data_IF_102328456402
#
_entry.id   IF_102328456402
#
_cell.length_a   1.000
_cell.length_b   1.000
_cell.length_c   1.000
_cell.angle_alpha   90.00
_cell.angle_beta   90.00
_cell.angle_gamma   90.00
#
_symmetry.space_group_name_H-M   'P 1'
#
loop_
_entity.id
_entity.type
_entity.pdbx_description
1 polymer ?
#
# COMPACT_ATOMS: atom_id res chain seq x y z
N UNK A 1 26.41 -9.22 -0.26
CA UNK A 1 25.25 -9.37 -1.19
C UNK A 1 24.40 -10.93 -0.85
N UNK A 2 23.47 -10.38 -0.19
CA UNK A 2 22.54 -11.96 0.02
C UNK A 2 21.53 -12.51 -1.44
N UNK A 3 21.46 -13.41 -2.11
CA UNK A 3 20.80 -14.03 -2.86
C UNK A 3 19.86 -14.26 -2.93
N UNK A 4 18.28 -14.12 -3.51
CA UNK A 4 17.09 -14.00 -3.27
C UNK A 4 16.90 -15.27 -3.63
N UNK A 5 16.61 -16.43 -2.96
CA UNK A 5 16.26 -17.38 -3.70
C UNK A 5 14.79 -17.49 -4.65
N UNK A 6 14.73 -17.19 -5.57
CA UNK A 6 13.14 -17.01 -5.77
C UNK A 6 12.68 -18.36 -6.36
N UNK A 7 12.56 -19.25 -5.73
CA UNK A 7 11.60 -20.75 -5.83
C UNK A 7 10.05 -20.37 -7.18
N UNK A 8 10.37 -20.68 -8.00
CA UNK A 8 9.45 -20.96 -9.19
C UNK A 8 8.12 -20.97 -9.15
N UNK A 9 7.65 -20.77 -8.13
CA UNK A 9 5.81 -20.39 -7.91
C UNK A 9 5.52 -18.89 -8.35
N UNK A 10 4.05 -18.95 -8.40
CA UNK A 10 3.28 -17.95 -8.50
C UNK A 10 3.24 -17.32 -6.93
N UNK A 11 3.96 -16.08 -6.82
CA UNK A 11 3.44 -15.45 -5.17
C UNK A 11 2.50 -15.06 -5.29
N UNK A 12 1.51 -14.82 -4.21
CA UNK A 12 0.75 -13.69 -3.96
C UNK A 12 0.41 -12.49 -3.67
N UNK A 13 0.56 -11.50 -3.90
CA UNK A 13 0.78 -9.75 -4.12
C UNK A 13 -0.23 -9.22 -2.91
N UNK A 14 -0.04 -9.17 -1.19
CA UNK A 14 -0.72 -8.31 -0.83
C UNK A 14 -0.21 -6.62 -0.14
N UNK A 15 -1.38 -6.19 0.29
CA UNK A 15 -1.05 -5.04 0.46
C UNK A 15 -1.55 -4.54 1.67
N UNK A 16 -0.33 -4.33 2.63
CA UNK A 16 -1.02 -4.25 4.30
C UNK A 16 -0.02 -2.88 4.97
N UNK A 17 -0.89 -2.54 5.75
CA UNK A 17 -0.15 -1.02 6.68
C UNK A 17 -0.25 -1.62 8.15
N UNK A 18 0.27 -1.18 9.22
CA UNK A 18 0.41 -0.97 10.50
C UNK A 18 1.18 -0.10 11.21
N UNK A 19 1.60 0.37 12.83
CA UNK A 19 1.73 1.11 13.18
C UNK A 19 1.74 0.70 15.02
N UNK A 20 2.54 1.34 15.43
CA UNK A 20 2.54 1.03 17.10
C UNK A 20 1.36 0.85 17.79
N UNK A 21 0.38 0.81 17.41
CA UNK A 21 -1.29 0.79 17.84
C UNK A 21 -1.48 -0.70 17.32
N UNK A 22 -0.93 -1.37 16.81
CA UNK A 22 -1.00 -2.71 15.83
C UNK A 22 -1.67 -2.30 14.32
N UNK A 23 -1.95 -3.68 13.74
CA UNK A 23 -2.17 -4.18 12.36
C UNK A 23 -3.60 -3.30 12.30
N UNK A 24 -3.23 -2.87 10.78
CA UNK A 24 -4.19 -2.58 9.71
C UNK A 24 -4.71 -2.93 8.41
N UNK A 25 -5.70 -2.90 7.73
CA UNK A 25 -5.74 -3.50 6.60
C UNK A 25 -4.64 -4.72 6.12
N UNK A 26 -5.04 -5.64 5.76
CA UNK A 26 -4.24 -6.60 4.71
C UNK A 26 -5.01 -7.09 3.46
N UNK A 27 -4.89 -6.44 2.49
CA UNK A 27 -5.46 -5.91 1.35
C UNK A 27 -4.74 -7.49 0.22
N UNK A 28 -5.72 -8.11 -0.41
CA UNK A 28 -5.44 -8.86 -1.49
C UNK A 28 -5.05 -7.89 -3.20
N UNK A 29 -4.10 -8.35 -3.53
CA UNK A 29 -3.76 -7.59 -4.50
C UNK A 29 -4.13 -8.56 -6.17
N UNK A 30 -4.66 -8.05 -6.76
CA UNK A 30 -4.64 -9.44 -8.04
C UNK A 30 -3.99 -9.00 -9.23
N UNK A 31 -2.58 -10.09 -9.15
CA UNK A 31 -1.56 -9.89 -10.10
C UNK A 31 -0.36 -8.97 -9.66
N UNK A 32 -0.14 -7.82 -10.61
CA UNK A 32 0.96 -7.01 -10.40
C UNK A 32 0.26 -5.49 -9.93
N UNK A 33 0.96 -4.78 -8.83
CA UNK A 33 -0.22 -3.59 -8.73
C UNK A 33 0.88 -2.50 -9.82
N UNK A 34 -0.57 -2.00 -9.88
CA UNK A 34 0.14 -0.45 -10.80
C UNK A 34 -0.80 1.04 -9.92
N UNK A 35 -0.14 2.11 -10.23
CA UNK A 35 -0.55 3.08 -8.90
C UNK A 35 -1.92 3.76 -9.09
N UNK A 36 -2.82 3.19 -10.20
CA UNK A 36 -4.76 3.14 -9.97
C UNK A 36 -4.97 2.39 -8.94
N UNK A 37 -4.61 1.12 -8.45
CA UNK A 37 -4.69 0.47 -7.58
C UNK A 37 -4.15 0.59 -6.48
N UNK A 38 -2.74 0.95 -6.24
CA UNK A 38 -2.39 1.61 -4.79
C UNK A 38 -3.38 2.88 -4.74
N UNK A 39 -3.65 4.06 -5.38
CA UNK A 39 -4.76 5.07 -4.95
C UNK A 39 -6.16 4.18 -4.65
N UNK A 40 -6.52 3.17 -5.22
CA UNK A 40 -7.64 2.57 -4.92
C UNK A 40 -7.37 1.97 -3.65
N UNK A 41 -6.22 1.32 -3.33
CA UNK A 41 -6.38 1.04 -1.75
C UNK A 41 -6.40 1.88 -0.71
N UNK A 42 -5.67 2.93 -1.05
CA UNK A 42 -5.35 4.12 0.19
C UNK A 42 -6.64 4.59 0.25
N UNK A 43 -6.96 5.06 -0.66
CA UNK A 43 -9.26 5.58 -0.28
C UNK A 43 -9.90 4.56 -0.07
N UNK A 44 -9.95 3.36 -0.25
CA UNK A 44 -10.59 2.06 0.20
C UNK A 44 -10.48 1.07 1.55
N UNK A 45 -9.46 1.54 1.99
CA UNK A 45 -8.57 1.04 2.95
C UNK A 45 -8.26 1.57 4.07
N UNK A 46 -6.88 2.55 3.70
CA UNK A 46 -6.37 3.11 5.02
C UNK A 46 -6.81 4.92 4.97
N UNK A 47 -7.08 5.53 4.39
CA UNK A 47 -8.02 6.37 4.56
C UNK A 47 -9.33 6.41 5.45
N UNK A 48 -9.91 5.03 5.36
CA UNK A 48 -11.49 4.89 6.29
C UNK A 48 -11.24 4.37 7.65
N UNK A 49 -9.36 3.28 7.52
CA UNK A 49 -9.03 2.91 8.54
C UNK A 49 -8.26 4.09 9.53
N UNK A 50 -7.68 5.15 9.33
CA UNK A 50 -7.20 6.47 9.58
C UNK A 50 -8.11 7.17 9.77
N UNK A 51 -9.25 7.27 9.59
CA UNK A 51 -10.28 8.47 9.95
C UNK A 51 -11.13 8.17 11.31
N UNK A 52 -11.12 6.56 11.03
CA UNK A 52 -11.50 5.39 12.24
C UNK A 52 -10.75 5.47 13.56
N UNK A 53 -9.38 4.62 13.37
CA UNK A 53 -8.37 5.10 14.43
C UNK A 53 -7.61 6.05 14.64
N UNK A 54 -7.64 7.11 13.82
CA UNK A 54 -6.53 8.21 14.59
C UNK A 54 -7.53 9.58 14.26
N UNK A 55 -8.25 9.51 14.57
CA UNK A 55 -9.39 10.90 14.19
C UNK A 55 -8.78 11.68 13.22
N UNK A 56 -7.91 11.07 11.76
CA UNK A 56 -7.08 12.33 11.21
C UNK A 56 -6.00 12.97 11.43
N UNK A 57 -5.69 12.84 12.71
CA UNK A 57 -5.13 13.84 13.29
C UNK A 57 -3.79 13.03 14.11
N UNK A 58 -2.34 13.57 14.17
CA UNK A 58 -1.31 12.48 14.55
C UNK A 58 -1.22 10.76 14.19
N UNK A 59 -0.87 11.00 12.63
CA UNK A 59 -0.02 9.62 12.30
C UNK A 59 0.96 10.52 10.92
N UNK A 60 2.07 9.91 10.85
CA UNK A 60 3.02 9.93 9.71
C UNK A 60 3.13 8.70 8.75
N UNK A 61 2.45 8.88 7.71
CA UNK A 61 2.22 7.53 6.28
C UNK A 61 3.95 7.22 5.78
N UNK A 62 4.11 6.14 5.75
CA UNK A 62 5.17 5.72 5.22
C UNK A 62 5.31 4.56 4.62
N UNK A 63 5.88 4.72 3.28
CA UNK A 63 6.01 3.81 2.00
C UNK A 63 7.07 3.76 1.65
N UNK A 64 7.52 2.38 1.24
CA UNK A 64 8.76 2.55 0.49
C UNK A 64 8.82 3.25 -1.12
N UNK A 65 9.75 4.32 -1.78
CA UNK A 65 9.77 4.80 -2.68
C UNK A 65 9.49 4.07 -4.01
N UNK A 66 8.84 3.15 -4.51
CA UNK A 66 8.47 2.23 -5.44
C UNK A 66 7.73 2.71 -6.55
N UNK A 67 7.98 3.08 -7.69
CA UNK A 67 7.74 3.69 -8.61
C UNK A 67 6.14 3.54 -8.82
N UNK A 68 5.01 2.65 -8.08
CA UNK A 68 3.73 2.83 -7.92
C UNK A 68 3.62 3.73 -7.16
N UNK A 69 4.16 4.12 -5.86
CA UNK A 69 3.70 4.99 -5.31
C UNK A 69 4.22 6.30 -5.14
N UNK A 70 5.14 6.50 -6.33
CA UNK A 70 5.60 8.09 -6.34
C UNK A 70 4.98 8.32 -8.14
N UNK A 71 4.05 7.73 -8.59
CA UNK A 71 3.28 8.39 -9.88
C UNK A 71 2.81 9.91 -9.76
N UNK A 72 3.36 10.45 -10.52
CA UNK A 72 2.45 11.81 -10.89
C UNK A 72 0.97 12.05 -11.80
N UNK A 73 0.41 11.47 -11.21
CA UNK A 73 -0.94 11.53 -11.85
C UNK A 73 -0.93 12.53 -12.80
N UNK A 74 -0.03 12.74 -13.96
CA UNK A 74 -0.85 14.15 -15.23
C UNK A 74 -2.81 14.50 -15.18
N UNK A 75 -2.85 14.89 -14.09
CA UNK A 75 -4.20 15.40 -14.75
C UNK A 75 -4.18 15.86 -16.37
N UNK A 76 -4.65 15.49 -16.46
CA UNK A 76 -5.77 15.95 -17.98
C UNK A 76 -6.32 16.97 -17.78
N UNK A 77 -5.82 17.93 -18.76
CA UNK A 77 -6.82 19.30 -18.94
C UNK A 77 -8.52 19.19 -18.98
#
# INVERSE_FOLDING_TARGET
MVSLVKHGGRGVMMWGCFSGKGLGPLVKVNGKMNHKDYIQILESHLLPFISKNYNRRCYLFQDDNASVHTAKTLKSE
#
